data_IF_638231835926
#
_entry.id   IF_638231835926
#
_cell.length_a   1.000
_cell.length_b   1.000
_cell.length_c   1.000
_cell.angle_alpha   90.00
_cell.angle_beta   90.00
_cell.angle_gamma   90.00
#
_symmetry.space_group_name_H-M   'P 1'
#
loop_
_entity.id
_entity.type
_entity.pdbx_description
1 polymer ?
#
# COMPACT_ATOMS: atom_id res chain seq x y z
N UNK A 1 34.64 -19.24 14.93
CA UNK A 1 33.29 -20.75 14.36
C UNK A 1 32.28 -19.10 15.11
N UNK A 2 31.73 -18.23 14.31
CA UNK A 2 30.46 -17.30 14.96
C UNK A 2 29.39 -17.94 14.19
N UNK A 3 29.09 -18.14 15.33
CA UNK A 3 27.77 -19.12 15.61
C UNK A 3 26.68 -18.20 15.37
N UNK A 4 26.17 -18.13 14.02
CA UNK A 4 24.66 -17.24 13.35
C UNK A 4 23.51 -18.02 13.96
N UNK A 5 22.80 -16.99 14.75
CA UNK A 5 21.55 -17.92 14.90
C UNK A 5 20.65 -18.48 14.75
N UNK A 6 19.93 -19.71 14.68
CA UNK A 6 19.46 -20.09 13.15
C UNK A 6 18.04 -19.20 13.27
N UNK A 7 17.51 -19.04 11.81
CA UNK A 7 16.80 -18.05 11.24
C UNK A 7 15.43 -18.03 12.18
N UNK A 8 14.85 -17.02 12.89
CA UNK A 8 13.94 -17.18 13.50
C UNK A 8 12.69 -16.96 13.19
N UNK A 9 11.58 -17.55 12.94
CA UNK A 9 10.95 -17.52 12.04
C UNK A 9 9.63 -16.38 11.54
N UNK A 10 10.68 -15.32 12.05
CA UNK A 10 9.62 -14.28 12.07
C UNK A 10 10.74 -12.96 11.90
N UNK A 11 11.85 -12.89 11.13
CA UNK A 11 13.01 -11.99 10.24
C UNK A 11 12.17 -11.38 8.77
N UNK A 12 11.98 -10.34 8.80
CA UNK A 12 11.69 -9.84 7.65
C UNK A 12 12.40 -10.23 6.35
N UNK A 13 11.70 -10.53 5.33
CA UNK A 13 12.64 -11.21 3.68
C UNK A 13 12.87 -10.20 2.63
N UNK A 14 13.47 -9.81 2.05
CA UNK A 14 13.43 -9.42 1.16
C UNK A 14 13.95 -10.13 0.15
N UNK A 15 12.47 -10.45 -0.90
CA UNK A 15 12.34 -11.43 -2.09
C UNK A 15 12.56 -10.56 -3.36
N UNK A 16 13.54 -10.89 -4.24
CA UNK A 16 14.01 -10.30 -5.77
C UNK A 16 13.59 -11.19 -6.86
N UNK A 17 12.73 -10.94 -7.49
CA UNK A 17 12.39 -11.61 -9.05
C UNK A 17 12.46 -11.07 -9.90
N UNK A 18 13.65 -11.24 -11.21
CA UNK A 18 13.33 -11.10 -12.74
C UNK A 18 12.57 -11.75 -13.03
N UNK A 19 11.68 -11.46 -14.12
CA UNK A 19 10.21 -11.40 -14.76
C UNK A 19 10.18 -10.53 -16.12
N UNK A 20 9.49 -11.62 -16.47
CA UNK A 20 8.67 -10.72 -18.01
C UNK A 20 7.02 -10.70 -17.78
N UNK A 21 6.88 -9.52 -18.47
CA UNK A 21 5.06 -9.11 -18.62
C UNK A 21 4.68 -9.33 -19.37
N UNK A 22 3.32 -10.53 -19.68
CA UNK A 22 2.76 -10.91 -20.56
C UNK A 22 2.39 -9.80 -21.32
N UNK A 23 1.14 -9.68 -22.12
CA UNK A 23 0.82 -8.99 -23.33
C UNK A 23 -0.31 -8.03 -22.25
N UNK A 24 -0.02 -6.87 -22.25
CA UNK A 24 -1.63 -6.18 -21.45
C UNK A 24 -2.50 -5.41 -22.48
N UNK A 25 -3.67 -6.23 -22.05
CA UNK A 25 -4.78 -5.66 -22.34
C UNK A 25 -5.71 -4.08 -21.78
N UNK A 26 -5.18 -3.14 -21.83
CA UNK A 26 -6.20 -1.99 -21.12
C UNK A 26 -7.78 -1.77 -20.63
N UNK A 27 -8.23 -3.06 -21.05
CA UNK A 27 -9.44 -3.38 -20.46
C UNK A 27 -9.44 -4.76 -19.28
N UNK A 28 -8.38 -4.98 -19.59
CA UNK A 28 -8.60 -6.55 -18.30
C UNK A 28 -7.11 -6.64 -18.41
N UNK A 29 -6.83 -5.64 -17.42
CA UNK A 29 -5.48 -5.26 -16.72
C UNK A 29 -4.93 -6.90 -15.81
N UNK A 30 -3.44 -7.38 -16.07
CA UNK A 30 -3.50 -8.63 -15.02
C UNK A 30 -3.47 -8.32 -13.46
N UNK A 31 -4.24 -9.31 -12.71
CA UNK A 31 -4.45 -9.15 -11.32
C UNK A 31 -3.70 -10.57 -10.70
N UNK A 32 -3.49 -11.45 -11.30
CA UNK A 32 -2.93 -12.70 -10.18
C UNK A 32 -1.31 -12.88 -10.80
N UNK A 33 -0.73 -12.26 -11.38
CA UNK A 33 0.75 -12.32 -12.04
C UNK A 33 1.48 -11.23 -11.23
N UNK A 34 2.89 -11.63 -10.75
CA UNK A 34 3.93 -10.06 -10.77
C UNK A 34 3.92 -9.85 -11.75
N UNK A 35 4.36 -8.41 -12.12
CA UNK A 35 4.16 -7.38 -10.87
C UNK A 35 3.33 -7.34 -10.47
N UNK A 36 2.05 -7.35 -11.01
CA UNK A 36 0.64 -6.93 -10.63
C UNK A 36 0.08 -7.20 -9.48
N UNK A 37 0.14 -8.68 -8.97
CA UNK A 37 -0.70 -9.50 -7.74
C UNK A 37 0.73 -8.56 -6.57
N UNK A 38 1.75 -8.07 -6.34
CA UNK A 38 2.08 -8.03 -5.63
C UNK A 38 1.91 -6.36 -5.04
N UNK A 39 1.59 -5.65 -6.03
CA UNK A 39 0.80 -4.28 -5.94
C UNK A 39 -0.90 -4.93 -4.90
N UNK A 40 -1.15 -5.85 -5.71
CA UNK A 40 -2.76 -5.92 -5.24
C UNK A 40 -2.94 -6.64 -3.89
N UNK A 41 -1.34 -7.46 -3.26
CA UNK A 41 -1.42 -8.13 -2.16
C UNK A 41 -1.07 -6.89 -0.65
N UNK A 42 -1.45 -5.94 -0.53
CA UNK A 42 -1.08 -4.80 -0.07
C UNK A 42 -2.97 -5.00 0.44
N UNK A 43 -2.81 -5.01 2.01
CA UNK A 43 -4.19 -4.79 1.85
C UNK A 43 -4.73 -3.23 2.25
N UNK A 44 -3.89 -2.53 3.04
CA UNK A 44 -3.92 -0.91 2.68
C UNK A 44 -2.72 -0.57 2.59
N UNK A 45 -2.83 1.05 1.38
CA UNK A 45 -1.62 1.34 1.10
C UNK A 45 -1.61 2.76 1.71
N UNK A 46 -0.61 3.11 2.14
CA UNK A 46 -0.28 4.34 2.55
C UNK A 46 0.74 4.88 1.51
N UNK A 47 1.41 4.59 0.98
CA UNK A 47 2.16 5.84 0.24
C UNK A 47 2.43 4.87 -1.45
N UNK A 48 2.45 5.55 -2.37
CA UNK A 48 3.10 4.93 -3.67
C UNK A 48 4.14 6.07 -3.97
N UNK A 49 5.07 5.80 -4.85
CA UNK A 49 6.14 6.53 -5.41
C UNK A 49 6.32 5.93 -6.74
N UNK A 50 6.48 6.89 -7.52
CA UNK A 50 6.94 6.97 -9.14
C UNK A 50 8.33 7.81 -9.42
N UNK A 51 8.90 7.05 -9.61
CA UNK A 51 10.44 7.34 -10.57
C UNK A 51 10.68 7.10 -11.52
N UNK A 52 11.38 8.38 -12.62
CA UNK A 52 11.10 8.16 -13.51
C UNK A 52 12.16 9.18 -14.33
N UNK A 53 13.15 9.30 -15.28
CA UNK A 53 13.35 10.62 -16.08
C UNK A 53 12.77 11.43 -16.38
N UNK A 54 13.28 12.42 -16.15
CA UNK A 54 12.67 13.87 -15.85
C UNK A 54 12.05 13.95 -17.85
N UNK A 55 12.90 13.84 -18.72
CA UNK A 55 12.61 13.98 -20.00
C UNK A 55 10.91 13.02 -20.24
N UNK A 56 10.45 12.78 -19.76
CA UNK A 56 9.34 11.94 -19.96
C UNK A 56 8.10 12.18 -19.11
N UNK A 57 8.72 12.75 -17.91
CA UNK A 57 7.53 13.23 -16.77
C UNK A 57 6.50 14.45 -17.17
N UNK A 58 6.42 15.02 -18.66
CA UNK A 58 5.54 15.92 -19.12
C UNK A 58 4.64 15.61 -20.05
N UNK A 59 5.12 13.95 -20.57
CA UNK A 59 4.42 13.37 -21.10
C UNK A 59 3.29 12.72 -20.06
N UNK A 60 3.89 12.36 -19.30
CA UNK A 60 2.96 10.96 -18.05
C UNK A 60 2.08 11.67 -17.34
N UNK A 61 2.41 13.29 -17.28
CA UNK A 61 1.49 14.54 -16.01
C UNK A 61 0.53 14.83 -17.43
N UNK A 62 0.84 14.62 -18.69
CA UNK A 62 -0.75 15.03 -19.09
C UNK A 62 -1.49 14.01 -19.72
N UNK A 63 -1.06 12.65 -19.95
CA UNK A 63 -1.28 11.75 -20.21
C UNK A 63 -2.07 10.87 -19.09
N UNK A 64 -1.79 10.94 -17.50
CA UNK A 64 -2.09 10.02 -17.03
C UNK A 64 -2.54 10.75 -15.59
N UNK A 65 -2.20 11.91 -15.21
CA UNK A 65 -2.17 12.79 -14.19
C UNK A 65 -3.52 13.38 -14.46
N UNK A 66 -4.47 12.92 -14.39
CA UNK A 66 -5.99 13.62 -14.20
C UNK A 66 -6.34 14.16 -12.74
N UNK A 67 -6.29 15.21 -12.81
CA UNK A 67 -7.69 15.93 -11.24
C UNK A 67 -8.46 14.90 -10.68
N UNK A 68 -9.22 14.44 -11.67
CA UNK A 68 -10.68 14.02 -11.30
C UNK A 68 -10.29 12.52 -10.55
N UNK A 69 -9.07 11.61 -11.34
CA UNK A 69 -8.29 10.36 -10.99
C UNK A 69 -7.70 10.55 -9.71
N UNK A 70 -7.24 11.31 -8.86
CA UNK A 70 -6.74 11.35 -7.46
C UNK A 70 -7.37 10.65 -6.61
N UNK A 71 -6.38 9.86 -5.66
CA UNK A 71 -6.80 9.03 -4.77
C UNK A 71 -7.42 9.86 -3.58
N UNK A 72 -8.77 9.58 -3.64
CA UNK A 72 -9.85 10.45 -2.00
C UNK A 72 -10.00 9.34 -1.01
N UNK A 73 -9.67 9.69 0.13
CA UNK A 73 -10.06 8.72 1.48
C UNK A 73 -10.94 9.98 1.99
N UNK A 74 -11.87 9.40 3.54
CA UNK A 74 -12.02 9.97 4.12
C UNK A 74 -11.77 9.94 5.86
N UNK A 75 -11.60 11.26 6.47
CA UNK A 75 -10.94 10.59 7.93
C UNK A 75 -12.57 11.06 8.67
N UNK A 76 -12.67 9.97 9.58
CA UNK A 76 -13.80 9.76 10.37
C UNK A 76 -14.00 9.33 11.86
N UNK A 77 -14.68 10.15 12.92
CA UNK A 77 -14.69 9.57 13.83
C UNK A 77 -16.43 9.18 14.60
N UNK A 78 -15.96 7.81 14.78
CA UNK A 78 -17.22 7.02 14.76
C UNK A 78 -16.80 5.39 16.25
N UNK A 79 -17.87 5.12 16.85
CA UNK A 79 -18.12 3.97 17.49
C UNK A 79 -18.17 2.48 16.91
N UNK A 80 -17.66 1.61 16.76
CA UNK A 80 -18.10 -0.02 16.55
C UNK A 80 -19.58 -0.32 16.04
N UNK A 81 -20.14 0.15 16.91
CA UNK A 81 -21.79 -0.01 16.92
C UNK A 81 -22.48 0.63 15.80
N UNK A 82 -21.78 1.79 14.68
CA UNK A 82 -22.47 2.61 13.88
C UNK A 82 -22.27 2.03 12.67
N UNK A 83 -21.13 1.06 12.70
CA UNK A 83 -20.73 0.03 11.74
C UNK A 83 -22.12 -1.14 11.31
N UNK A 84 -22.38 -1.27 12.28
CA UNK A 84 -23.61 -2.23 12.30
C UNK A 84 -25.18 -1.64 12.20
N UNK A 85 -25.13 -0.45 12.20
CA UNK A 85 -26.76 0.29 12.22
C UNK A 85 -27.34 0.86 11.19
N UNK A 86 -28.14 0.93 10.69
CA UNK A 86 -29.43 1.36 9.67
C UNK A 86 -28.10 1.21 8.47
N UNK A 87 -27.86 2.21 7.77
CA UNK A 87 -27.82 2.22 6.34
C UNK A 87 -26.19 2.03 5.94
N UNK A 88 -25.40 2.46 7.13
CA UNK A 88 -23.80 2.26 6.92
C UNK A 88 -23.84 0.68 6.99
N UNK A 89 -24.59 -0.04 8.08
CA UNK A 89 -24.00 -1.42 7.67
C UNK A 89 -24.84 -1.99 6.20
N UNK A 90 -26.24 -1.61 5.79
CA UNK A 90 -26.69 -2.14 4.33
C UNK A 90 -25.71 -1.37 2.95
N UNK A 91 -25.69 -0.45 2.96
CA UNK A 91 -25.14 0.00 1.58
C UNK A 91 -23.68 -0.16 1.98
N UNK A 92 -22.88 -0.05 2.53
CA UNK A 92 -21.30 -0.02 2.85
C UNK A 92 -20.81 -1.64 2.88
N UNK A 93 -21.18 -2.16 4.18
CA UNK A 93 -21.19 -3.78 4.21
C UNK A 93 -22.03 -4.41 3.52
N UNK A 94 -23.08 -4.79 2.95
CA UNK A 94 -24.14 -5.77 2.43
C UNK A 94 -23.87 -5.41 1.28
N UNK A 95 -24.11 -4.35 0.60
CA UNK A 95 -24.20 -3.99 -0.64
C UNK A 95 -23.13 -3.67 -1.40
N UNK A 96 -22.01 -2.60 -0.51
CA UNK A 96 -21.12 -1.60 -0.64
C UNK A 96 -19.67 -2.84 -0.51
N UNK A 97 -18.88 -1.80 -0.93
CA UNK A 97 -17.71 -2.04 -0.53
C UNK A 97 -16.57 -0.71 -0.05
N UNK A 98 -15.97 -1.21 0.85
CA UNK A 98 -15.24 -0.43 1.93
C UNK A 98 -13.90 -0.60 2.06
N UNK A 99 -12.75 0.40 2.57
CA UNK A 99 -12.11 0.01 3.30
C UNK A 99 -12.09 0.60 4.86
N UNK A 100 -11.89 0.12 5.60
CA UNK A 100 -11.66 1.31 6.82
C UNK A 100 -9.90 0.87 7.98
N UNK A 101 -9.73 1.55 8.47
CA UNK A 101 -8.43 1.37 9.34
C UNK A 101 -8.52 2.40 10.39
N UNK A 102 -8.38 2.02 11.64
CA UNK A 102 -8.70 2.94 12.46
C UNK A 102 -7.32 3.04 13.30
N UNK A 103 -6.97 4.49 13.91
CA UNK A 103 -5.97 4.69 14.29
C UNK A 103 -5.19 4.27 15.39
N UNK A 104 -4.04 3.84 15.63
CA UNK A 104 -3.78 3.74 16.86
C UNK A 104 -2.06 2.35 16.56
N UNK A 105 -2.11 1.84 17.62
CA UNK A 105 -0.85 0.76 17.76
C UNK A 105 -1.09 -0.58 18.20
N UNK A 106 -1.64 -1.19 16.79
CA UNK A 106 -1.68 -2.56 17.06
C UNK A 106 -0.83 -3.67 18.42
N UNK A 107 0.74 -3.11 18.63
CA UNK A 107 1.24 -3.43 20.22
C UNK A 107 0.62 -3.04 21.05
N UNK A 108 -0.14 -2.15 21.65
CA UNK A 108 -0.03 -1.31 23.02
C UNK A 108 -1.59 -1.25 22.71
N UNK A 109 -2.59 -1.14 22.16
CA UNK A 109 -3.92 -0.27 22.07
C UNK A 109 -4.58 -0.78 21.15
N UNK A 110 -6.48 -1.13 21.66
CA UNK A 110 -7.10 -1.88 20.28
C UNK A 110 -7.01 -1.24 18.85
N UNK A 111 -7.19 -2.06 18.19
CA UNK A 111 -7.16 -1.40 16.67
C UNK A 111 -8.16 -2.12 15.79
N UNK A 112 -8.80 -1.82 14.70
CA UNK A 112 -9.54 -2.22 14.08
C UNK A 112 -9.41 -2.02 12.58
N UNK A 113 -9.60 -3.15 11.45
CA UNK A 113 -9.46 -2.93 10.30
C UNK A 113 -10.63 -3.23 9.61
N UNK A 114 -11.20 -2.90 8.79
CA UNK A 114 -12.12 -3.51 7.54
C UNK A 114 -12.25 -3.43 6.34
N UNK A 115 -12.31 -4.74 5.39
CA UNK A 115 -11.75 -4.86 4.63
C UNK A 115 -12.51 -6.18 3.64
N UNK A 116 -12.93 -6.16 2.55
CA UNK A 116 -14.08 -7.09 2.13
C UNK A 116 -15.33 -7.22 2.69
N UNK A 117 -15.27 -7.09 3.74
CA UNK A 117 -16.77 -6.72 4.77
C UNK A 117 -16.19 -7.91 5.87
N UNK A 118 -15.03 -8.13 5.90
CA UNK A 118 -14.43 -9.01 7.28
C UNK A 118 -13.99 -7.25 8.29
N UNK A 119 -14.56 -7.62 9.51
CA UNK A 119 -14.43 -6.62 10.14
C UNK A 119 -12.46 -7.34 11.45
N UNK A 120 -11.85 -6.93 11.58
CA UNK A 120 -10.99 -7.39 12.17
C UNK A 120 -10.42 -6.52 13.50
N UNK A 121 -10.65 -6.89 14.81
CA UNK A 121 -10.25 -6.64 16.35
C UNK A 121 -9.22 -6.94 16.10
N UNK A 122 -8.03 -6.03 16.98
CA UNK A 122 -7.28 -6.78 17.65
C UNK A 122 -7.64 -5.63 19.04
N UNK A 123 -7.81 -6.88 20.08
CA UNK A 123 -7.52 -6.66 21.49
C UNK A 123 -6.46 -7.11 22.17
N UNK A 124 -7.08 -6.10 23.18
CA UNK A 124 -5.95 -6.46 24.69
C UNK A 124 -7.02 -7.84 25.78
N UNK A 125 -6.30 -8.28 26.40
CA UNK A 125 -6.98 -9.56 27.37
C UNK A 125 -8.01 -8.93 27.40
N UNK A 126 -8.31 -7.54 28.44
CA UNK A 126 -9.55 -7.34 28.86
C UNK A 126 -10.08 -6.94 28.25
N UNK A 127 -10.48 -6.30 27.36
CA UNK A 127 -11.19 -5.82 26.44
C UNK A 127 -11.68 -7.48 25.59
N UNK A 128 -11.35 -7.97 24.96
CA UNK A 128 -11.40 -9.52 24.55
C UNK A 128 -12.34 -10.11 25.76
N UNK A 129 -12.21 -10.19 26.67
CA UNK A 129 -12.73 -11.39 27.81
C UNK A 129 -13.93 -10.54 28.41
N UNK A 130 -13.88 -9.09 28.77
CA UNK A 130 -15.17 -8.47 28.18
C UNK A 130 -16.05 -8.20 27.53
N UNK A 131 -15.86 -8.28 26.22
CA UNK A 131 -16.68 -8.37 24.86
C UNK A 131 -16.97 -9.47 24.74
N UNK A 132 -16.88 -10.76 25.08
CA UNK A 132 -16.98 -12.07 24.98
C UNK A 132 -17.29 -12.35 23.41
N UNK A 133 -16.50 -11.82 23.01
CA UNK A 133 -16.61 -12.32 21.27
C UNK A 133 -15.76 -13.59 20.96
N UNK A 134 -15.48 -14.48 19.97
CA UNK A 134 -14.50 -15.67 19.78
C UNK A 134 -13.60 -15.16 18.67
N UNK A 135 -12.56 -15.07 19.08
CA UNK A 135 -11.86 -14.97 18.66
C UNK A 135 -10.48 -15.73 19.19
N UNK A 136 -9.02 -15.72 18.39
CA UNK A 136 -7.75 -16.13 18.74
C UNK A 136 -6.51 -15.62 19.46
N UNK A 137 -5.68 -16.21 20.20
CA UNK A 137 -3.85 -15.17 20.58
C UNK A 137 -3.60 -14.84 19.49
N UNK A 138 -3.16 -13.86 19.45
CA UNK A 138 -2.79 -13.14 18.24
C UNK A 138 -0.88 -13.23 18.89
N UNK A 139 -0.27 -13.94 17.89
CA UNK A 139 1.39 -14.11 18.11
C UNK A 139 1.85 -15.37 19.22
N UNK A 140 3.43 -15.65 18.84
CA UNK A 140 3.84 -16.48 20.10
C UNK A 140 3.52 -16.70 21.73
N UNK A 141 2.90 -17.29 22.45
CA UNK A 141 2.72 -16.83 24.10
C UNK A 141 4.32 -16.25 24.43
N UNK A 142 3.79 -15.22 25.14
CA UNK A 142 4.56 -14.02 25.42
C UNK A 142 5.94 -14.55 25.73
N UNK A 143 6.84 -13.88 25.40
CA UNK A 143 8.19 -13.51 25.40
C UNK A 143 8.43 -12.85 26.80
N UNK A 144 9.06 -12.20 27.28
CA UNK A 144 9.38 -11.70 28.68
C UNK A 144 9.04 -10.26 28.14
N UNK A 145 8.26 -9.61 28.65
CA UNK A 145 7.97 -8.14 27.86
C UNK A 145 6.94 -7.56 27.19
N UNK A 146 6.11 -8.79 26.58
CA UNK A 146 4.76 -8.65 25.42
C UNK A 146 3.51 -8.78 25.68
N UNK A 147 2.57 -7.86 26.33
CA UNK A 147 1.41 -7.87 26.42
C UNK A 147 0.51 -9.12 25.60
N UNK A 148 -0.33 -10.26 25.84
CA UNK A 148 -1.00 -10.71 25.00
C UNK A 148 -1.63 -10.31 24.28
N UNK A 149 -2.48 -10.50 23.20
CA UNK A 149 -3.29 -9.98 22.86
C UNK A 149 -4.05 -10.84 21.56
N UNK A 150 -5.47 -10.60 21.72
CA UNK A 150 -6.40 -11.40 20.27
C UNK A 150 -6.76 -10.78 19.64
N UNK A 151 -6.47 -11.01 18.48
CA UNK A 151 -7.55 -11.24 16.95
C UNK A 151 -8.58 -11.52 16.91
N UNK A 152 -9.81 -11.00 16.30
CA UNK A 152 -11.07 -11.62 16.35
C UNK A 152 -11.66 -11.29 15.17
N UNK A 153 -11.75 -11.76 13.88
CA UNK A 153 -11.88 -11.65 12.77
C UNK A 153 -13.92 -12.23 12.51
N UNK A 154 -14.92 -11.29 11.98
CA UNK A 154 -16.12 -11.22 11.78
C UNK A 154 -16.61 -10.44 10.55
N UNK A 155 -17.01 -12.29 9.66
CA UNK A 155 -17.11 -11.71 8.48
C UNK A 155 -19.12 -11.12 8.58
N UNK A 156 -19.16 -10.00 8.20
CA UNK A 156 -19.90 -8.92 8.22
C UNK A 156 -21.39 -9.12 7.58
N UNK A 157 -21.12 -10.00 6.31
CA UNK A 157 -21.59 -10.28 5.15
C UNK A 157 -22.23 -12.18 4.98
N UNK A 158 -21.92 -12.45 6.38
CA UNK A 158 -22.39 -13.62 6.81
C UNK A 158 -24.61 -13.19 6.32
N UNK A 159 -24.71 -14.57 6.55
CA UNK A 159 -26.67 -14.94 5.85
C UNK A 159 -26.96 -14.37 7.95
N UNK A 160 -25.90 -14.79 8.78
CA UNK A 160 -26.26 -14.98 9.53
C UNK A 160 -25.97 -13.31 10.59
N UNK A 161 -25.44 -12.51 9.89
CA UNK A 161 -24.94 -10.96 10.74
C UNK A 161 -26.32 -10.19 10.11
N UNK A 162 -27.32 -10.60 11.04
CA UNK A 162 -28.85 -9.93 11.12
C UNK A 162 -29.25 -9.39 12.33
N UNK A 163 -30.04 -8.28 12.95
CA UNK A 163 -30.53 -8.31 13.87
C UNK A 163 -31.67 -9.35 14.24
N UNK A 164 -31.70 -10.05 16.01
CA UNK A 164 -32.41 -11.19 16.08
C UNK A 164 -31.69 -12.24 15.72
N UNK A 165 -30.31 -12.72 15.35
CA UNK A 165 -29.50 -13.54 15.58
C UNK A 165 -28.86 -13.66 16.77
N UNK A 166 -28.56 -14.69 17.42
CA UNK A 166 -27.78 -14.75 18.67
C UNK A 166 -25.99 -14.16 18.60
N UNK A 167 -25.84 -14.97 17.31
CA UNK A 167 -24.44 -14.47 17.10
C UNK A 167 -24.06 -13.12 16.60
N UNK A 168 -25.06 -12.44 16.15
CA UNK A 168 -25.06 -10.97 16.00
C UNK A 168 -25.57 -10.24 16.88
N UNK A 169 -26.17 -10.30 17.19
CA UNK A 169 -26.91 -9.60 18.81
C UNK A 169 -25.79 -9.93 19.72
N UNK A 170 -24.96 -10.69 19.96
CA UNK A 170 -24.00 -10.81 21.21
C UNK A 170 -23.00 -9.98 20.46
N UNK A 171 -22.43 -9.38 18.89
CA UNK A 171 -21.83 -8.65 18.52
C UNK A 171 -21.57 -6.88 18.39
N UNK A 172 -23.30 -6.98 18.53
CA UNK A 172 -24.11 -5.78 18.56
C UNK A 172 -23.94 -4.77 20.38
N UNK A 173 -24.24 -6.06 21.02
CA UNK A 173 -23.92 -6.10 22.76
C UNK A 173 -22.59 -5.52 23.07
N UNK A 174 -21.76 -6.59 22.20
CA UNK A 174 -20.24 -5.73 22.61
C UNK A 174 -19.99 -4.69 22.20
N UNK A 175 -20.19 -4.07 21.25
CA UNK A 175 -19.75 -2.78 20.52
C UNK A 175 -20.94 -1.63 20.92
N UNK A 176 -21.18 -1.99 21.54
CA UNK A 176 -22.30 -1.05 22.38
C UNK A 176 -22.35 -0.73 23.70
N UNK A 177 -22.08 -1.88 24.47
CA UNK A 177 -21.93 -1.95 26.04
C UNK A 177 -20.37 -2.04 26.65
N UNK A 178 -19.43 -2.28 25.60
CA UNK A 178 -18.01 -2.72 25.78
C UNK A 178 -16.93 -2.32 24.90
N UNK A 179 -17.22 -2.42 23.98
CA UNK A 179 -16.16 -1.80 22.65
C UNK A 179 -16.90 0.06 22.11
N UNK A 180 -16.88 0.85 23.55
CA UNK A 180 -18.11 1.83 23.42
C UNK A 180 -17.29 3.07 22.80
N UNK A 181 -15.50 2.79 22.97
CA UNK A 181 -15.51 4.53 22.95
C UNK A 181 -15.22 4.61 21.07
N UNK A 182 -15.57 6.08 20.63
CA UNK A 182 -15.55 6.18 19.06
C UNK A 182 -14.12 6.32 18.98
N UNK A 183 -13.46 5.72 17.68
CA UNK A 183 -12.38 5.98 16.87
C UNK A 183 -12.38 6.73 16.02
N UNK A 184 -10.88 7.11 15.66
CA UNK A 184 -10.73 8.18 14.50
C UNK A 184 -10.36 6.74 13.06
N UNK A 185 -11.10 7.00 11.96
CA UNK A 185 -11.07 6.03 10.93
C UNK A 185 -10.73 6.37 9.81
N UNK A 186 -9.88 6.18 9.38
CA UNK A 186 -9.12 6.18 7.46
C UNK A 186 -10.82 5.60 7.09
N UNK A 187 -11.48 5.75 5.70
CA UNK A 187 -12.57 5.55 5.37
C UNK A 187 -12.04 5.56 3.82
N UNK A 188 -12.39 4.38 3.10
CA UNK A 188 -12.55 5.03 1.79
C UNK A 188 -13.57 3.69 0.90
N UNK A 189 -14.60 4.05 0.38
CA UNK A 189 -15.84 3.63 -0.47
C UNK A 189 -15.05 2.92 -2.15
N UNK A 190 -15.07 2.08 -2.17
CA UNK A 190 -14.70 1.49 -3.46
C UNK A 190 -15.38 1.47 -4.68
N UNK A 191 -16.76 1.94 -4.67
CA UNK A 191 -17.92 1.87 -5.56
C UNK A 191 -17.56 3.19 -6.10
N UNK A 192 -16.81 4.20 -5.72
CA UNK A 192 -16.51 5.48 -6.06
C UNK A 192 -16.16 5.59 -7.47
N UNK A 193 -14.79 4.53 -7.26
CA UNK A 193 -14.02 4.55 -8.32
C UNK A 193 -14.44 5.23 -10.26
N UNK A 194 -14.11 6.02 -10.38
CA UNK A 194 -14.51 6.49 -11.74
C UNK A 194 -15.12 8.19 -10.96
N UNK A 195 -15.55 8.90 -10.34
CA UNK A 195 -16.11 9.88 -9.84
C UNK A 195 -15.26 10.37 -8.83
N UNK A 196 -14.58 11.40 -8.55
CA UNK A 196 -13.75 11.89 -7.38
C UNK A 196 -15.00 12.60 -6.61
N UNK A 197 -14.82 12.49 -5.33
CA UNK A 197 -16.12 12.67 -4.19
C UNK A 197 -16.43 14.16 -4.54
N UNK A 198 -16.07 15.17 -5.52
CA UNK A 198 -15.63 16.45 -5.54
C UNK A 198 -17.78 16.53 -6.49
N UNK A 199 -17.53 15.32 -6.90
CA UNK A 199 -19.21 15.62 -7.90
C UNK A 199 -20.05 15.24 -6.37
N UNK A 200 -19.94 16.84 -6.04
CA UNK A 200 -21.44 17.75 -4.82
C UNK A 200 -22.75 17.35 -5.39
N UNK A 201 -23.00 16.72 -6.95
CA UNK A 201 -24.05 16.26 -7.43
C UNK A 201 -23.84 14.88 -8.09
N UNK A 202 -24.35 13.74 -6.97
CA UNK A 202 -24.96 12.21 -8.36
C UNK A 202 -24.87 12.72 -9.05
N UNK A 203 -24.31 11.92 -10.47
CA UNK A 203 -24.50 11.59 -11.36
C UNK A 203 -26.20 11.05 -11.77
N UNK A 204 -27.39 12.13 -11.87
CA UNK A 204 -28.90 11.83 -11.99
C UNK A 204 -28.87 10.59 -12.18
N UNK A 205 -29.57 9.26 -11.17
CA UNK A 205 -30.02 8.61 -11.55
C UNK A 205 -31.10 9.23 -12.81
N UNK A 206 -30.81 8.62 -14.17
CA UNK A 206 -32.02 9.11 -14.74
C UNK A 206 -33.57 8.20 -14.44
N UNK A 207 -33.83 8.27 -13.41
CA UNK A 207 -35.15 7.75 -12.83
C UNK A 207 -35.35 8.96 -12.01
N UNK A 208 -35.89 10.15 -12.53
CA UNK A 208 -36.93 11.28 -11.70
C UNK A 208 -37.75 11.05 -10.74
N UNK A 209 -37.59 11.32 -9.57
CA UNK A 209 -38.06 11.12 -8.35
C UNK A 209 -37.57 10.46 -7.41
N UNK A 210 -36.77 9.69 -7.37
CA UNK A 210 -35.70 9.73 -5.80
C UNK A 210 -35.19 10.70 -5.00
N UNK A 211 -35.62 11.04 -3.93
CA UNK A 211 -34.93 12.17 -3.15
C UNK A 211 -33.28 11.80 -3.27
N UNK A 212 -32.15 12.43 -3.58
CA UNK A 212 -31.11 12.35 -2.95
C UNK A 212 -30.82 12.32 -1.69
N UNK A 213 -30.69 10.71 -1.47
CA UNK A 213 -30.49 10.46 0.02
C UNK A 213 -28.88 10.92 0.34
N UNK A 214 -28.67 10.99 1.34
CA UNK A 214 -27.06 11.87 1.60
C UNK A 214 -26.73 10.52 2.00
N UNK A 215 -25.04 10.29 1.99
CA UNK A 215 -24.48 9.50 2.03
C UNK A 215 -24.28 8.61 3.54
N UNK A 216 -24.48 7.70 3.84
CA UNK A 216 -24.51 6.78 4.87
C UNK A 216 -23.56 7.75 6.10
N UNK A 217 -22.30 7.84 5.28
CA UNK A 217 -21.42 8.48 6.44
C UNK A 217 -21.20 9.69 6.48
N UNK A 218 -21.99 10.80 5.96
CA UNK A 218 -22.18 12.10 6.22
C UNK A 218 -23.01 12.38 7.62
N UNK A 219 -24.02 11.50 8.11
CA UNK A 219 -23.89 11.58 9.04
C UNK A 219 -23.03 11.22 10.77
N UNK A 220 -21.77 10.89 10.07
CA UNK A 220 -20.64 11.41 11.01
C UNK A 220 -19.77 12.49 10.80
N UNK A 221 -20.19 13.37 9.73
CA UNK A 221 -18.92 14.61 9.53
C UNK A 221 -17.45 14.02 9.04
N UNK A 222 -17.59 13.55 8.21
CA UNK A 222 -16.46 13.40 7.83
C UNK A 222 -15.56 14.26 6.92
N UNK A 223 -14.30 13.89 7.63
CA UNK A 223 -13.26 15.32 6.64
C UNK A 223 -12.77 14.46 5.62
N UNK A 224 -12.80 14.92 4.65
CA UNK A 224 -12.97 14.36 2.95
C UNK A 224 -11.10 15.15 3.07
N UNK A 225 -10.05 13.99 2.36
CA UNK A 225 -8.81 14.25 1.80
C UNK A 225 -8.27 13.64 0.46
N UNK A 226 -7.71 14.38 0.12
CA UNK A 226 -7.65 13.90 -1.51
C UNK A 226 -5.91 13.90 -1.57
N UNK A 227 -5.45 12.68 -1.84
CA UNK A 227 -3.90 12.90 -1.96
C UNK A 227 -3.07 12.88 -3.21
N UNK A 228 -2.71 14.51 -3.34
CA UNK A 228 -2.11 14.85 -4.34
C UNK A 228 -0.37 14.56 -4.19
N UNK A 229 -0.37 14.15 -5.67
CA UNK A 229 1.34 13.85 -5.77
C UNK A 229 2.15 15.16 -5.03
N UNK A 230 2.91 14.70 -4.40
CA UNK A 230 4.10 15.48 -4.12
C UNK A 230 5.47 15.22 -5.34
N UNK A 231 6.16 16.23 -5.73
CA UNK A 231 6.89 16.05 -6.79
C UNK A 231 8.41 16.77 -6.23
N UNK A 232 9.25 15.99 -6.91
CA UNK A 232 10.66 16.12 -6.25
C UNK A 232 11.55 15.88 -7.58
N UNK A 233 12.64 16.98 -7.90
CA UNK A 233 13.34 16.52 -9.13
C UNK A 233 15.13 16.62 -8.29
N UNK A 234 15.49 15.31 -8.73
CA UNK A 234 16.72 15.21 -8.40
C UNK A 234 17.65 15.29 -9.46
N UNK A 235 19.08 15.73 -9.40
CA UNK A 235 19.79 15.09 -10.42
C UNK A 235 20.69 13.75 -9.79
N UNK A 236 20.76 12.79 -10.26
CA UNK A 236 21.32 11.40 -10.25
C UNK A 236 22.37 11.00 -10.85
N UNK A 237 23.22 9.74 -10.38
CA UNK A 237 23.85 9.24 -11.15
C UNK A 237 22.90 7.88 -11.51
N UNK A 238 22.95 7.45 -12.50
CA UNK A 238 21.94 6.67 -12.87
C UNK A 238 22.85 5.05 -13.58
N UNK A 239 22.88 4.52 -12.49
CA UNK A 239 23.96 2.79 -12.44
C UNK A 239 23.37 2.17 -14.00
N UNK A 240 23.80 1.23 -14.20
CA UNK A 240 23.80 -0.20 -15.11
C UNK A 240 22.15 -0.55 -14.49
N UNK A 241 21.05 0.06 -14.78
CA UNK A 241 19.89 -0.61 -14.70
C UNK A 241 19.14 -2.28 -15.01
N UNK A 242 20.19 -2.62 -16.61
CA UNK A 242 19.94 -4.32 -16.73
C UNK A 242 20.26 -5.46 -15.43
N UNK A 243 19.98 -6.19 -15.00
CA UNK A 243 20.31 -7.30 -14.53
C UNK A 243 21.72 -8.13 -15.54
N UNK A 244 22.68 -8.72 -14.64
CA UNK A 244 23.64 -9.06 -15.53
C UNK A 244 23.25 -10.20 -16.55
N UNK A 245 24.18 -10.61 -17.33
CA UNK A 245 23.48 -11.55 -18.72
C UNK A 245 24.26 -12.63 -18.20
N UNK A 246 24.82 -12.81 -18.23
CA UNK A 246 26.98 -13.21 -17.68
C UNK A 246 26.61 -13.74 -16.48
N UNK A 247 26.26 -14.43 -16.03
CA UNK A 247 26.51 -14.93 -14.48
C UNK A 247 28.37 -15.81 -14.47
N UNK A 248 29.03 -15.12 -13.35
CA UNK A 248 30.41 -15.82 -13.27
C UNK A 248 30.26 -16.90 -12.38
N UNK A 249 30.14 -18.21 -13.09
CA UNK A 249 29.97 -19.28 -12.70
C UNK A 249 30.27 -19.88 -11.23
N UNK A 250 31.93 -19.00 -11.17
CA UNK A 250 32.61 -18.82 -10.09
C UNK A 250 31.90 -17.89 -8.63
N UNK A 251 31.50 -16.85 -9.00
CA UNK A 251 31.10 -16.17 -7.91
C UNK A 251 29.87 -16.82 -7.45
N UNK A 252 28.74 -16.86 -8.68
CA UNK A 252 27.30 -17.02 -8.55
C UNK A 252 26.42 -16.30 -7.71
N UNK A 253 26.77 -15.17 -7.12
CA UNK A 253 26.28 -13.94 -6.43
C UNK A 253 25.62 -12.74 -7.81
N UNK A 254 26.21 -12.76 -8.60
CA UNK A 254 25.75 -11.43 -9.67
C UNK A 254 24.48 -10.98 -9.58
N UNK A 255 23.61 -11.73 -9.86
CA UNK A 255 22.41 -11.24 -9.60
C UNK A 255 22.20 -10.33 -8.04
N UNK A 256 22.35 -11.41 -7.25
CA UNK A 256 22.04 -10.48 -5.60
C UNK A 256 22.79 -9.39 -5.41
N UNK A 257 23.94 -9.11 -6.05
CA UNK A 257 24.62 -7.87 -5.91
C UNK A 257 24.30 -6.89 -6.51
N UNK A 258 23.46 -7.09 -7.94
CA UNK A 258 22.93 -6.32 -9.10
C UNK A 258 21.85 -5.69 -7.28
N UNK A 259 21.32 -6.71 -7.70
CA UNK A 259 19.70 -6.48 -6.85
C UNK A 259 19.58 -5.91 -5.64
N UNK A 260 20.99 -5.91 -4.55
CA UNK A 260 21.15 -5.34 -3.50
C UNK A 260 21.34 -3.67 -3.66
N UNK A 261 22.48 -3.33 -4.78
CA UNK A 261 23.05 -1.96 -4.96
C UNK A 261 21.90 -1.27 -5.94
N UNK A 262 21.09 -2.18 -6.87
CA UNK A 262 19.94 -0.91 -7.43
C UNK A 262 18.71 -0.75 -6.48
N UNK A 263 18.35 -1.56 -5.67
CA UNK A 263 17.75 -1.60 -4.87
C UNK A 263 17.93 -0.39 -3.70
N UNK A 264 18.93 -0.76 -3.26
CA UNK A 264 19.20 0.64 -2.09
C UNK A 264 19.81 1.87 -2.85
N UNK A 265 20.08 2.14 -4.63
CA UNK A 265 19.79 2.97 -4.92
C UNK A 265 18.96 3.85 -5.33
N UNK A 266 17.41 3.29 -5.71
CA UNK A 266 16.15 3.34 -5.80
C UNK A 266 15.27 3.42 -4.29
N UNK A 267 16.15 3.32 -3.08
CA UNK A 267 15.58 3.50 -2.09
C UNK A 267 16.09 4.85 -1.28
N UNK A 268 17.54 5.02 -1.88
CA UNK A 268 18.02 6.26 -1.18
C UNK A 268 17.39 7.46 -2.48
N UNK A 269 17.00 7.60 -3.66
CA UNK A 269 16.32 8.49 -4.50
C UNK A 269 15.27 8.55 -3.79
N UNK A 270 14.13 7.22 -3.01
CA UNK A 270 12.64 7.17 -2.37
C UNK A 270 12.80 8.10 -0.94
N UNK A 271 14.14 8.57 -0.75
CA UNK A 271 14.60 9.09 0.83
C UNK A 271 14.71 10.67 0.65
N UNK A 272 14.94 11.07 -1.22
CA UNK A 272 15.50 12.12 -1.04
C UNK A 272 17.74 12.36 -0.24
N UNK A 273 18.02 11.26 -0.53
CA UNK A 273 18.76 11.30 0.15
C UNK A 273 20.09 12.05 -0.79
N UNK A 274 20.93 12.96 -0.09
CA UNK A 274 22.25 13.86 -0.50
C UNK A 274 23.09 13.10 -1.13
N UNK A 275 23.11 11.56 -0.49
CA UNK A 275 24.39 10.28 -1.33
C UNK A 275 23.92 10.28 -2.46
N UNK A 276 22.85 10.36 -3.03
CA UNK A 276 22.91 10.25 -4.73
C UNK A 276 23.33 11.39 -5.93
N UNK A 277 23.49 12.49 -5.09
CA UNK A 277 23.66 13.64 -5.74
C UNK A 277 24.87 13.71 -6.73
N UNK A 278 25.14 13.49 -7.33
CA UNK A 278 26.62 13.85 -8.04
C UNK A 278 27.97 15.07 -7.36
N UNK A 279 27.35 15.98 -6.98
CA UNK A 279 27.33 17.21 -6.21
C UNK A 279 28.42 16.48 -4.68
N UNK A 280 27.54 15.62 -4.29
CA UNK A 280 27.80 15.28 -2.75
C UNK A 280 29.60 15.28 -2.00
N UNK A 281 29.26 15.95 -1.17
CA UNK A 281 30.70 16.21 -0.68
C UNK A 281 31.37 15.57 0.76
N UNK A 282 30.33 14.86 1.23
CA UNK A 282 29.87 14.23 2.50
C UNK A 282 31.01 13.37 2.53
N UNK A 283 32.01 13.73 4.02
CA UNK A 283 32.84 13.06 4.27
C UNK A 283 32.93 11.14 4.15
N UNK A 284 33.91 10.56 3.07
CA UNK A 284 34.31 9.11 3.32
C UNK A 284 34.01 8.73 4.44
N UNK A 285 34.33 9.03 5.22
CA UNK A 285 34.43 8.19 6.76
C UNK A 285 32.76 8.17 7.09
N UNK A 286 32.16 9.25 7.01
CA UNK A 286 30.93 9.37 7.85
C UNK A 286 30.04 8.55 5.99
N UNK A 287 30.08 8.54 4.82
CA UNK A 287 28.98 7.78 3.96
C UNK A 287 30.31 7.57 3.16
N UNK A 288 29.89 5.65 2.83
CA UNK A 288 30.45 5.23 1.80
C UNK A 288 30.02 4.63 0.95
N UNK A 289 28.60 4.81 0.38
CA UNK A 289 27.80 4.90 -0.71
C UNK A 289 28.10 5.44 -1.85
N UNK A 290 28.52 4.52 -2.69
CA UNK A 290 28.73 5.42 -4.34
C UNK A 290 27.63 4.62 -5.22
N UNK A 291 26.92 5.25 -5.98
CA UNK A 291 26.14 4.78 -7.06
C UNK A 291 26.65 3.60 -8.15
N UNK A 292 25.94 2.57 -7.84
CA UNK A 292 26.71 1.68 -8.98
C UNK A 292 26.59 1.42 -10.00
N UNK A 293 28.37 1.36 -10.19
CA UNK A 293 29.20 1.82 -11.19
C UNK A 293 29.34 0.92 -12.38
N UNK A 294 28.84 1.56 -14.00
CA UNK A 294 28.68 -0.03 -14.66
C UNK A 294 29.98 -0.31 -15.34
N UNK A 295 30.31 -0.86 -15.90
CA UNK A 295 31.91 -1.16 -16.61
C UNK A 295 32.10 -0.98 -17.83
N UNK A 296 31.72 -0.10 -18.23
CA UNK A 296 31.66 1.27 -19.15
C UNK A 296 32.02 2.58 -18.94
N UNK A 297 32.87 2.65 -18.47
CA UNK A 297 33.13 3.91 -17.78
C UNK A 297 33.36 5.31 -18.84
N UNK A 298 32.48 5.68 -19.51
CA UNK A 298 32.50 6.76 -20.33
C UNK A 298 31.19 7.54 -20.34
N UNK A 299 31.18 8.37 -19.19
CA UNK A 299 30.17 9.57 -18.82
C UNK A 299 28.88 8.61 -17.96
N UNK A 300 29.38 8.80 -17.05
CA UNK A 300 27.70 8.60 -15.79
C UNK A 300 27.63 9.97 -16.16
N UNK A 301 26.50 10.48 -17.15
CA UNK A 301 26.32 11.81 -16.85
C UNK A 301 25.36 11.65 -15.91
N UNK A 302 25.08 12.56 -15.37
CA UNK A 302 24.29 13.21 -13.92
C UNK A 302 22.47 13.23 -14.79
N UNK A 303 21.54 13.04 -14.13
CA UNK A 303 20.49 12.89 -15.48
C UNK A 303 19.28 13.08 -14.40
N UNK A 304 18.28 14.23 -14.59
CA UNK A 304 17.28 14.50 -13.84
C UNK A 304 16.49 13.65 -13.80
N UNK A 305 16.11 13.02 -12.55
CA UNK A 305 15.08 12.36 -12.24
C UNK A 305 14.29 12.87 -11.71
N UNK A 306 12.58 12.56 -11.79
CA UNK A 306 11.45 12.94 -11.40
C UNK A 306 10.64 11.97 -10.55
N UNK A 307 11.25 12.63 -9.28
CA UNK A 307 10.06 11.82 -7.78
C UNK A 307 8.46 12.37 -7.74
N UNK A 308 7.76 11.28 -7.98
CA UNK A 308 6.34 11.86 -7.58
C UNK A 308 6.19 10.64 -6.11
N UNK A 309 5.44 11.28 -4.71
CA UNK A 309 4.78 10.83 -4.34
C UNK A 309 3.74 11.08 -3.52
N UNK A 310 2.93 9.95 -3.62
CA UNK A 310 1.86 9.80 -3.45
C UNK A 310 0.93 9.51 -1.72
N UNK A 311 0.93 10.15 -0.84
CA UNK A 311 0.55 9.40 0.35
C UNK A 311 -0.87 9.85 1.04
N UNK A 312 -1.32 8.89 1.90
CA UNK A 312 -2.63 8.87 2.55
C UNK A 312 -3.30 7.56 2.69
N UNK A 313 -4.65 7.44 2.39
CA UNK A 313 -5.18 5.98 2.37
C UNK A 313 -5.68 5.81 1.28
N UNK A 314 -4.72 5.07 0.42
CA UNK A 314 -4.76 4.16 -1.08
C UNK A 314 -5.58 3.08 -1.00
N UNK A 315 -6.53 2.92 -1.96
CA UNK A 315 -7.05 1.69 -2.34
C UNK A 315 -5.73 0.91 -3.33
N UNK A 316 -5.45 -0.68 -2.93
CA UNK A 316 -4.61 -1.34 -3.86
C UNK A 316 -4.95 -1.46 -5.03
N UNK A 317 -6.30 -1.36 -5.91
CA UNK A 317 -6.66 -1.29 -7.03
C UNK A 317 -6.53 0.21 -7.42
N UNK A 318 -6.35 1.26 -6.69
CA UNK A 318 -6.18 2.69 -7.71
C UNK A 318 -4.47 2.19 -7.82
N UNK A 319 -3.52 1.92 -7.25
CA UNK A 319 -2.28 1.77 -7.11
C UNK A 319 -1.85 0.85 -8.36
N UNK A 320 -2.72 -0.29 -8.75
CA UNK A 320 -2.64 -1.21 -9.70
C UNK A 320 -2.99 -0.57 -10.74
N UNK A 321 -4.08 0.40 -11.27
CA UNK A 321 -4.84 0.76 -12.19
C UNK A 321 -3.77 1.96 -12.60
N UNK A 322 -3.20 3.24 -11.52
CA UNK A 322 -2.03 3.99 -11.95
C UNK A 322 -1.02 2.86 -12.10
N UNK A 323 -0.09 2.34 -12.24
CA UNK A 323 0.65 1.38 -12.59
C UNK A 323 0.99 0.92 -13.95
N UNK A 324 -0.73 0.42 -14.26
CA UNK A 324 -0.87 -0.08 -15.51
C UNK A 324 -1.05 1.23 -16.31
N UNK A 325 -1.63 2.17 -15.85
CA UNK A 325 -1.47 3.45 -16.94
C UNK A 325 -0.19 3.92 -17.24
N UNK A 326 0.64 4.01 -16.42
CA UNK A 326 2.13 4.34 -16.47
C UNK A 326 2.34 3.45 -17.28
N UNK A 327 2.47 2.41 -17.13
CA UNK A 327 3.34 1.23 -18.23
C UNK A 327 2.72 1.12 -19.52
N UNK A 328 1.57 1.69 -19.77
CA UNK A 328 1.19 1.84 -21.46
C UNK A 328 1.50 3.24 -22.04
N UNK A 329 1.32 4.50 -21.29
CA UNK A 329 2.33 5.82 -21.09
C UNK A 329 3.26 5.67 -21.49
N UNK A 330 4.41 4.98 -20.68
CA UNK A 330 5.81 5.05 -21.03
C UNK A 330 6.60 4.55 -21.93
N UNK A 331 7.19 4.89 -23.11
CA UNK A 331 8.26 4.76 -24.13
C UNK A 331 8.63 3.19 -23.42
N UNK A 332 8.70 2.22 -24.90
CA UNK A 332 9.67 1.05 -24.41
C UNK A 332 10.84 0.95 -24.21
N UNK A 333 11.63 2.38 -24.49
CA UNK A 333 12.99 1.61 -24.30
C UNK A 333 13.31 2.57 -22.82
N UNK A 334 12.26 3.30 -22.16
CA UNK A 334 12.23 4.30 -20.76
C UNK A 334 12.21 3.27 -19.46
N UNK A 335 13.12 3.43 -18.75
CA UNK A 335 12.70 2.65 -17.22
C UNK A 335 11.95 3.59 -16.71
N UNK A 336 11.45 3.23 -15.51
CA UNK A 336 10.53 3.80 -14.14
C UNK A 336 10.45 2.66 -12.91
N UNK A 337 10.52 3.23 -11.73
CA UNK A 337 10.54 2.32 -10.90
C UNK A 337 8.80 3.13 -10.54
N UNK A 338 8.42 1.94 -9.43
CA UNK A 338 6.84 1.83 -9.11
C UNK A 338 7.33 1.36 -7.63
N UNK A 339 6.99 2.27 -6.44
CA UNK A 339 7.39 1.52 -5.03
C UNK A 339 5.94 1.73 -4.33
N UNK A 340 5.30 1.05 -3.77
CA UNK A 340 3.76 0.86 -3.12
C UNK A 340 4.55 0.40 -1.34
N UNK A 341 4.19 0.70 -0.85
CA UNK A 341 3.87 0.57 0.71
C UNK A 341 2.54 0.42 1.62
N UNK A 342 2.61 -0.32 1.99
CA UNK A 342 1.33 -0.96 3.30
C UNK A 342 1.61 0.23 4.29
N UNK A 343 0.57 -0.21 5.02
CA UNK A 343 0.35 0.24 6.52
C UNK A 343 1.48 -1.22 7.31
N UNK A 344 1.71 -0.74 8.49
CA UNK A 344 2.66 -1.41 9.12
C UNK A 344 1.02 -2.26 9.78
N UNK A 345 1.34 -3.79 9.54
CA UNK A 345 0.63 -5.19 9.82
C UNK A 345 0.54 -5.25 11.19
N UNK A 346 -0.36 -6.19 11.99
CA UNK A 346 0.18 -6.77 13.11
C UNK A 346 1.07 -5.77 14.12
N UNK A 347 1.27 -6.92 15.29
CA UNK A 347 2.20 -6.48 16.15
C UNK A 347 3.83 -6.06 16.26
N UNK A 348 3.95 -6.74 15.00
CA UNK A 348 5.55 -6.18 14.77
C UNK A 348 5.57 -4.65 14.07
N UNK A 349 4.16 -4.97 13.35
CA UNK A 349 4.05 -3.34 12.43
C UNK A 349 5.18 -3.55 11.31
N UNK A 350 5.42 -4.75 10.72
CA UNK A 350 5.87 -5.05 9.94
C UNK A 350 5.14 -4.30 8.50
N UNK A 351 5.93 -3.42 7.73
CA UNK A 351 5.11 -2.74 6.62
C UNK A 351 5.87 -3.46 5.12
N UNK A 352 4.72 -4.15 4.19
CA UNK A 352 4.55 -4.53 3.46
C UNK A 352 5.17 -3.59 2.09
N UNK A 353 5.83 -3.94 1.70
CA UNK A 353 6.52 -2.84 0.44
C UNK A 353 6.74 -3.56 -0.51
N UNK A 354 6.60 -3.14 -1.99
CA UNK A 354 7.10 -3.72 -3.14
C UNK A 354 7.48 -2.37 -4.26
N UNK A 355 8.62 -3.02 -4.70
CA UNK A 355 9.48 -1.90 -5.55
C UNK A 355 9.64 -2.95 -7.00
N UNK A 356 8.78 -1.90 -7.96
CA UNK A 356 8.82 -2.79 -9.35
C UNK A 356 9.99 -1.23 -10.20
N UNK A 357 10.52 -1.78 -10.77
CA UNK A 357 11.60 -1.26 -11.77
C UNK A 357 11.63 -2.03 -13.21
N UNK A 358 10.47 -1.36 -13.95
CA UNK A 358 10.32 -1.72 -15.75
C UNK A 358 12.50 -1.43 -16.11
N UNK A 359 12.78 -2.31 -16.90
CA UNK A 359 13.65 -1.83 -17.41
C UNK A 359 14.24 -1.89 -18.66
N UNK A 360 15.74 -0.42 -19.09
CA UNK A 360 15.53 0.55 -20.06
C UNK A 360 15.76 -0.68 -21.67
N UNK A 361 15.35 0.01 -22.28
CA UNK A 361 15.50 -1.29 -23.71
C UNK A 361 14.57 -2.66 -23.54
N UNK A 362 14.50 -3.01 -22.79
CA UNK A 362 13.45 -4.02 -22.24
C UNK A 362 12.36 -4.18 -21.82
N UNK A 363 11.16 -3.40 -22.59
CA UNK A 363 9.61 -3.28 -22.23
C UNK A 363 9.02 -4.23 -21.40
N UNK A 364 8.92 -5.32 -21.20
CA UNK A 364 8.58 -6.50 -21.23
C UNK A 364 8.97 -6.99 -19.99
N UNK A 365 10.32 -6.52 -19.61
CA UNK A 365 10.99 -7.11 -18.17
C UNK A 365 11.01 -6.16 -17.15
N UNK A 366 10.74 -7.05 -16.05
CA UNK A 366 10.96 -6.29 -15.23
C UNK A 366 11.84 -7.01 -13.63
N UNK A 367 11.95 -6.25 -12.80
CA UNK A 367 12.91 -6.67 -11.49
C UNK A 367 11.62 -5.98 -10.57
N UNK A 368 11.42 -6.69 -9.29
CA UNK A 368 10.76 -6.66 -8.50
C UNK A 368 11.46 -7.29 -6.91
N UNK A 369 11.06 -6.04 -5.98
CA UNK A 369 11.77 -6.61 -4.91
C UNK A 369 10.15 -6.17 -3.85
N UNK A 370 9.71 -7.24 -3.06
CA UNK A 370 9.12 -7.71 -1.62
C UNK A 370 9.98 -7.73 -0.42
N UNK A 371 9.19 -6.88 0.22
CA UNK A 371 9.82 -7.07 1.44
C UNK A 371 8.53 -7.28 2.07
N UNK A 372 8.18 -8.48 3.27
CA UNK A 372 7.59 -9.15 3.73
C UNK A 372 7.69 -9.47 5.31
#
# INVERSE_FOLDING_TARGET
>A
MLDFPEDTKNEQKCEVTHGVMGHLDPKQPPTKRKPFSAILAHPFVHKVQLVLPAEIYEIIKNEVFREEERPDYSRVILPLKALLEGEFFNQYIKIGNILMLSEGNPATENVYTLREGILTLHLDKESYERAGIVGKPEGVKGKRGTKPRWIVEINLRLPSMLHGKKGFDRIAYAFKNVLTTPITWLFKDLQTSGTSSISFLCKPNTDVGKAITPRPLEAHFPIEKISSPSISEIQVLVPQLNPPKDVDVTYGADFEDYSVEVHEWLALICLESPAIDPEDTTDSFLCRYNPPQGADQIAANSSPVVKLTWQGFISPNWAHELFVKILLAVSRVTWFAYCVDGFGEGLTRNCRNCTILRLPNAPNEYVLWEVS
#
